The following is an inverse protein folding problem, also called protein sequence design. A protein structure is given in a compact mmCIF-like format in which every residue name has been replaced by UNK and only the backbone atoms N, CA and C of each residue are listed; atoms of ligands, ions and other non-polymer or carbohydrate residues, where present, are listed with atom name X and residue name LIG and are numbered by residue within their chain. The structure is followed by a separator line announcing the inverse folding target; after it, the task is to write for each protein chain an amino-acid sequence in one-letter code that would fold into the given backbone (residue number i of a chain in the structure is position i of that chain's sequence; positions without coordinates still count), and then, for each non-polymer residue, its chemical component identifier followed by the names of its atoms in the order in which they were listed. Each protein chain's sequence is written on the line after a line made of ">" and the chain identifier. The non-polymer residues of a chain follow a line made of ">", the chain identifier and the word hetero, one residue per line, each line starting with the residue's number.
data_IF_355200427242
#
_entry.id   IF_355200427242
#
_cell.length_a   1.000
_cell.length_b   1.000
_cell.length_c   1.000
_cell.angle_alpha   90.00
_cell.angle_beta   90.00
_cell.angle_gamma   90.00
#
_symmetry.space_group_name_H-M   'P 1'
#
loop_
_entity.id
_entity.type
_entity.pdbx_description
1 polymer ?
#
# COMPACT_ATOMS: atom_id res chain seq x y z
N UNK A 1 6.56 -14.73 6.58
CA UNK A 1 6.21 -13.87 5.90
C UNK A 1 6.67 -12.26 6.96
N UNK A 2 7.19 -11.38 6.22
CA UNK A 2 7.65 -9.74 6.81
C UNK A 2 6.72 -8.71 7.25
N UNK A 3 6.51 -7.90 8.11
CA UNK A 3 6.10 -6.76 7.92
C UNK A 3 6.58 -5.86 8.11
N UNK A 4 5.86 -4.64 7.37
CA UNK A 4 6.96 -3.42 7.46
C UNK A 4 5.30 -2.55 7.84
N UNK A 5 6.00 -1.59 9.39
CA UNK A 5 4.86 -0.45 9.12
C UNK A 5 5.76 0.73 8.86
N UNK A 6 4.38 1.99 7.58
CA UNK A 6 5.23 3.07 7.28
C UNK A 6 4.51 4.03 8.02
N UNK A 7 5.26 4.97 9.27
CA UNK A 7 4.02 5.95 9.66
C UNK A 7 4.71 7.64 9.68
N UNK A 8 3.91 8.09 9.23
CA UNK A 8 4.69 9.72 8.54
C UNK A 8 3.44 10.75 8.61
N UNK A 9 3.13 12.17 8.85
CA UNK A 9 2.54 12.86 9.02
C UNK A 9 2.03 13.37 7.08
N UNK A 10 0.66 13.75 7.30
CA UNK A 10 0.23 13.45 5.92
C UNK A 10 0.69 14.23 5.03
N UNK A 11 0.63 14.06 3.69
CA UNK A 11 1.79 14.51 2.63
C UNK A 11 3.20 13.96 2.10
N UNK A 12 3.21 13.18 3.52
CA UNK A 12 4.61 13.22 3.71
C UNK A 12 5.01 11.87 2.42
N UNK A 13 4.42 11.48 1.51
CA UNK A 13 4.79 10.59 0.46
C UNK A 13 4.83 9.02 0.73
N UNK A 14 3.90 8.66 1.76
CA UNK A 14 3.77 7.35 2.21
C UNK A 14 3.43 6.34 0.97
N UNK A 15 2.28 6.67 0.74
CA UNK A 15 1.54 6.41 -0.64
C UNK A 15 1.96 5.80 -1.64
N UNK A 16 3.02 6.83 -2.16
CA UNK A 16 3.68 6.81 -3.36
C UNK A 16 5.36 5.62 -2.76
N UNK A 17 5.53 5.73 -1.13
CA UNK A 17 6.68 5.01 -1.00
C UNK A 17 6.08 3.41 -0.74
N UNK A 18 5.03 3.34 -0.52
CA UNK A 18 4.49 1.74 -0.68
C UNK A 18 3.96 1.00 -2.00
N UNK A 19 3.86 2.37 -3.09
CA UNK A 19 3.67 1.61 -4.20
C UNK A 19 5.22 1.73 -5.55
N UNK A 20 5.87 1.82 -5.03
CA UNK A 20 7.37 2.13 -5.48
C UNK A 20 8.04 0.53 -4.70
N UNK A 21 7.59 0.18 -3.50
CA UNK A 21 7.90 -0.84 -2.69
C UNK A 21 7.32 -2.39 -3.45
N UNK A 22 6.39 -1.79 -4.13
CA UNK A 22 5.27 -3.20 -4.32
C UNK A 22 6.08 -3.01 -5.52
N UNK A 23 6.00 -2.28 -6.72
CA UNK A 23 6.16 -2.23 -8.10
C UNK A 23 7.76 -3.03 -7.24
N UNK A 24 8.61 -2.93 -6.89
CA UNK A 24 10.23 -3.49 -7.17
C UNK A 24 10.23 -4.75 -6.14
N UNK A 25 9.32 -4.95 -5.65
CA UNK A 25 9.15 -6.08 -4.98
C UNK A 25 8.20 -7.79 -5.86
N UNK A 26 7.24 -6.79 -6.22
CA UNK A 26 7.14 -7.77 -7.11
C UNK A 26 7.11 -7.65 -8.35
N UNK A 27 8.26 -7.22 -8.84
CA UNK A 27 9.31 -7.25 -10.33
C UNK A 27 10.68 -8.59 -9.79
N UNK A 28 10.84 -9.04 -8.45
CA UNK A 28 10.89 -9.62 -7.71
C UNK A 28 10.10 -10.98 -7.64
N UNK A 29 9.32 -11.58 -8.32
CA UNK A 29 7.99 -12.44 -7.49
C UNK A 29 7.75 -12.51 -6.66
N UNK A 30 7.18 -11.28 -5.76
CA UNK A 30 6.82 -11.32 -4.43
C UNK A 30 5.90 -10.91 -4.20
N UNK A 31 5.06 -11.50 -3.74
CA UNK A 31 3.44 -10.89 -3.05
C UNK A 31 3.61 -9.87 -2.15
N UNK A 32 2.71 -9.17 -2.11
CA UNK A 32 2.33 -7.93 -1.16
C UNK A 32 0.90 -7.65 -0.89
N UNK A 33 0.71 -7.74 0.74
CA UNK A 33 -0.63 -7.35 1.01
C UNK A 33 -0.62 -5.97 1.64
N UNK A 34 -1.29 -5.10 1.74
CA UNK A 34 -1.56 -3.94 2.02
C UNK A 34 -2.58 -3.51 3.46
N UNK A 35 -2.30 -3.15 4.41
CA UNK A 35 -3.50 -2.68 5.42
C UNK A 35 -3.16 -1.23 5.46
N UNK A 36 -4.54 -0.72 5.09
CA UNK A 36 -4.44 1.29 5.02
C UNK A 36 -5.30 1.72 6.09
N UNK A 37 -5.33 2.97 6.98
CA UNK A 37 -6.01 3.69 7.78
C UNK A 37 -6.84 4.27 6.90
N UNK A 38 -8.27 4.63 6.78
CA UNK A 38 -9.35 5.35 6.34
C UNK A 38 -9.19 6.60 5.60
N UNK A 39 -8.19 7.37 6.32
CA UNK A 39 -7.77 9.03 6.70
C UNK A 39 -6.58 9.18 5.68
N UNK A 40 -6.53 8.95 4.37
CA UNK A 40 -5.56 9.19 3.43
C UNK A 40 -6.29 9.46 1.89
N UNK A 41 -6.13 10.64 1.63
CA UNK A 41 -6.57 11.04 0.58
C UNK A 41 -6.03 10.52 -1.03
N UNK A 42 -4.71 9.65 -0.60
CA UNK A 42 -4.53 9.09 -1.60
C UNK A 42 -4.76 7.48 -1.54
N UNK A 43 -5.71 7.03 -2.15
CA UNK A 43 -5.80 5.66 -2.15
C UNK A 43 -4.94 5.46 -3.10
N UNK A 44 -5.02 3.76 -3.55
CA UNK A 44 -4.07 3.03 -4.13
C UNK A 44 -5.55 3.03 -4.98
N UNK A 45 -5.12 3.19 -6.43
CA UNK A 45 -5.88 3.14 -7.97
C UNK A 45 -6.34 1.88 -8.54
N UNK A 46 -7.64 1.76 -8.37
CA UNK A 46 -7.81 0.55 -8.78
C UNK A 46 -7.19 -0.32 -9.79
N UNK A 47 -6.79 0.40 -10.93
CA UNK A 47 -5.57 -0.02 -12.02
C UNK A 47 -4.15 -0.11 -10.97
N UNK A 48 -3.48 0.09 -10.28
CA UNK A 48 -2.70 -0.42 -9.74
C UNK A 48 -2.67 -1.59 -8.68
N UNK A 49 -3.78 -1.79 -7.90
CA UNK A 49 -4.58 -2.82 -6.95
C UNK A 49 -4.38 -4.15 -8.51
N UNK A 50 -5.39 -4.10 -9.62
CA UNK A 50 -5.20 -4.99 -10.37
C UNK A 50 -4.35 -5.58 -10.89
N UNK A 51 -3.32 -4.52 -11.45
CA UNK A 51 -2.14 -4.55 -12.36
C UNK A 51 -1.10 -5.57 -10.80
N UNK A 52 -1.40 -5.47 -9.90
CA UNK A 52 -0.22 -5.95 -8.82
C UNK A 52 -0.77 -7.08 -7.40
N UNK A 53 -2.20 -7.70 -8.32
CA UNK A 53 -2.96 -8.57 -7.75
C UNK A 53 -2.58 -8.18 -6.44
N UNK A 54 -2.84 -6.86 -5.50
CA UNK A 54 -2.91 -6.44 -4.55
C UNK A 54 -4.23 -7.08 -3.41
N UNK A 55 -3.96 -7.62 -1.98
CA UNK A 55 -4.94 -7.04 -1.20
C UNK A 55 -5.06 -6.26 -0.70
N UNK A 56 -6.23 -5.09 -0.28
CA UNK A 56 -5.90 -4.04 -0.10
C UNK A 56 -7.04 -3.92 1.24
N UNK A 57 -6.72 -4.04 2.53
CA UNK A 57 -7.70 -3.90 3.68
C UNK A 57 -8.07 -2.55 4.15
N UNK A 58 -9.12 -2.04 4.17
CA UNK A 58 -9.19 -0.98 4.77
C UNK A 58 -9.50 -0.83 6.77
N UNK A 59 -8.90 -0.33 7.38
CA UNK A 59 -9.08 -0.55 8.97
C UNK A 59 -9.74 0.85 9.33
N UNK A 60 -11.21 0.26 9.31
CA UNK A 60 -12.18 1.20 9.96
C UNK A 60 -12.03 1.21 11.41
N UNK A 61 -11.91 2.74 12.26
CA UNK A 61 -11.88 2.59 13.12
C UNK A 61 -13.54 3.25 13.39
N UNK A 62 -14.13 2.29 14.61
CA UNK A 62 -14.94 2.59 15.76
C UNK A 62 -14.52 3.62 16.90
#
# INVERSE_FOLDING_TARGET
>A
MRVLSISGTRGSGKTTLIQEFITRTGANGKQSAVIVNDDGEEGFSQGFIRTHNLKVDYLRGG
#
